data_IF_762230098166
#
_entry.id   IF_762230098166
#
_cell.length_a   1.000
_cell.length_b   1.000
_cell.length_c   1.000
_cell.angle_alpha   90.00
_cell.angle_beta   90.00
_cell.angle_gamma   90.00
#
_symmetry.space_group_name_H-M   'P 1'
#
loop_
_entity.id
_entity.type
_entity.pdbx_description
1 polymer ?
#
# COMPACT_ATOMS: atom_id res chain seq x y z
N UNK A 1 -16.97 -39.37 -12.91
CA UNK A 1 -17.41 -37.70 -12.79
C UNK A 1 -16.19 -37.22 -13.23
N UNK A 2 -16.46 -36.42 -14.32
CA UNK A 2 -15.15 -35.53 -15.26
C UNK A 2 -15.22 -34.20 -14.73
N UNK A 3 -13.85 -34.01 -13.76
CA UNK A 3 -13.27 -32.34 -13.61
C UNK A 3 -14.28 -31.83 -15.31
N UNK A 4 -14.74 -30.75 -15.43
CA UNK A 4 -15.22 -29.97 -16.34
C UNK A 4 -13.75 -29.03 -16.19
N UNK A 5 -12.88 -28.80 -17.34
CA UNK A 5 -11.85 -28.33 -17.32
C UNK A 5 -11.89 -26.94 -18.80
N UNK A 6 -13.00 -26.73 -18.32
CA UNK A 6 -12.78 -24.96 -19.04
C UNK A 6 -12.67 -24.00 -17.42
N UNK A 7 -11.25 -24.42 -17.47
CA UNK A 7 -10.55 -23.02 -16.08
C UNK A 7 -10.58 -21.76 -16.68
N UNK A 8 -10.98 -21.30 -16.62
CA UNK A 8 -11.08 -19.25 -16.77
C UNK A 8 -9.63 -19.44 -17.38
N UNK A 9 -9.47 -19.48 -18.48
CA UNK A 9 -8.07 -18.95 -19.33
C UNK A 9 -7.85 -17.24 -18.95
N UNK A 10 -6.94 -17.01 -17.98
CA UNK A 10 -6.42 -16.10 -17.27
C UNK A 10 -5.24 -16.00 -18.71
N UNK A 11 -5.50 -14.83 -19.30
CA UNK A 11 -4.67 -14.67 -19.94
C UNK A 11 -3.09 -14.18 -19.24
N UNK A 12 -1.95 -15.05 -19.66
CA UNK A 12 -0.57 -14.54 -19.02
C UNK A 12 -0.43 -13.00 -19.60
N UNK A 13 -0.38 -12.45 -18.04
CA UNK A 13 0.46 -11.46 -18.14
C UNK A 13 1.27 -10.98 -18.61
N UNK A 14 1.65 -10.35 -19.62
CA UNK A 14 2.73 -10.39 -20.41
C UNK A 14 3.59 -9.42 -19.22
N UNK A 15 4.72 -9.54 -18.42
CA UNK A 15 6.18 -9.72 -18.01
C UNK A 15 6.82 -8.70 -18.66
N UNK A 16 6.86 -7.30 -18.27
CA UNK A 16 7.88 -6.40 -18.91
C UNK A 16 9.01 -7.16 -19.42
N UNK A 17 9.64 -6.51 -19.95
CA UNK A 17 10.90 -7.24 -20.53
C UNK A 17 11.93 -7.20 -19.04
N UNK A 18 12.90 -8.17 -18.90
CA UNK A 18 13.47 -7.77 -17.75
C UNK A 18 14.46 -6.81 -17.74
N UNK A 19 14.82 -5.51 -17.40
CA UNK A 19 15.22 -4.12 -17.12
C UNK A 19 16.60 -4.92 -16.31
N UNK A 20 18.20 -4.90 -17.40
CA UNK A 20 19.14 -5.49 -17.04
C UNK A 20 20.01 -3.95 -16.03
N UNK A 21 19.53 -2.85 -15.80
CA UNK A 21 19.74 -1.85 -15.26
C UNK A 21 19.20 -1.95 -13.95
N UNK A 22 20.22 -2.21 -12.63
CA UNK A 22 20.10 -1.97 -11.22
C UNK A 22 20.09 -0.73 -10.89
N UNK A 23 19.17 -0.03 -11.57
CA UNK A 23 19.09 1.64 -11.38
C UNK A 23 17.88 1.74 -10.87
N UNK A 24 17.04 1.80 -9.33
CA UNK A 24 15.48 1.56 -9.38
C UNK A 24 14.79 3.22 -10.31
N UNK A 25 15.89 4.06 -10.53
CA UNK A 25 15.17 5.47 -11.11
C UNK A 25 14.48 4.61 -12.53
N UNK A 26 14.97 3.84 -13.30
CA UNK A 26 14.04 3.25 -14.18
C UNK A 26 13.13 2.17 -14.35
N UNK A 27 12.58 1.88 -13.08
CA UNK A 27 11.44 1.83 -12.73
C UNK A 27 10.19 2.72 -12.10
N UNK A 28 11.10 3.87 -11.75
CA UNK A 28 10.14 4.73 -11.14
C UNK A 28 9.45 5.51 -11.52
N UNK A 29 8.21 5.23 -11.78
CA UNK A 29 6.92 5.45 -12.52
C UNK A 29 6.38 6.82 -12.18
N UNK A 30 5.44 7.45 -12.48
CA UNK A 30 5.04 9.16 -11.87
C UNK A 30 3.76 8.47 -11.03
N UNK A 31 3.78 8.56 -9.85
CA UNK A 31 2.63 8.61 -8.78
C UNK A 31 1.15 9.24 -9.73
N UNK A 32 1.55 10.29 -10.36
CA UNK A 32 -0.16 10.96 -10.53
C UNK A 32 -0.33 10.19 -11.46
N UNK A 33 0.47 9.93 -12.71
CA UNK A 33 0.16 8.97 -14.00
C UNK A 33 -0.44 7.60 -13.33
N UNK A 34 0.03 7.02 -12.79
CA UNK A 34 -0.38 5.51 -11.88
C UNK A 34 -1.72 5.77 -11.31
N UNK A 35 -1.69 6.49 -10.89
CA UNK A 35 -3.36 7.07 -10.11
C UNK A 35 -4.02 7.90 -11.20
N UNK A 36 -4.29 7.43 -12.32
CA UNK A 36 -5.21 8.13 -13.02
C UNK A 36 -5.51 9.39 -13.18
N UNK A 37 -3.79 10.10 -12.87
CA UNK A 37 -3.78 11.44 -12.81
C UNK A 37 -4.49 12.47 -12.06
N UNK A 38 -5.08 11.49 -11.02
CA UNK A 38 -5.45 12.38 -9.55
C UNK A 38 -4.06 13.57 -9.06
N UNK A 39 -4.63 14.99 -8.49
CA UNK A 39 -3.56 15.26 -8.42
C UNK A 39 -2.42 15.00 -6.88
N UNK A 40 -1.54 15.27 -6.16
CA UNK A 40 -1.34 14.64 -5.11
C UNK A 40 -1.69 14.97 -4.05
N UNK A 41 -2.70 16.26 -3.89
CA UNK A 41 -3.11 16.56 -3.06
C UNK A 41 -4.89 15.92 -3.05
N UNK A 42 -5.48 15.49 -3.86
CA UNK A 42 -6.39 14.76 -3.95
C UNK A 42 -6.34 13.14 -3.53
N UNK A 43 -5.38 13.00 -3.99
CA UNK A 43 -4.24 11.64 -3.57
C UNK A 43 -4.12 11.47 -1.65
N UNK A 44 -3.63 12.65 -1.19
CA UNK A 44 -3.32 12.58 0.27
C UNK A 44 -4.54 12.82 0.99
N UNK A 45 -5.32 13.65 0.54
CA UNK A 45 -6.43 14.23 0.89
C UNK A 45 -7.76 12.88 1.11
N UNK A 46 -7.75 11.98 0.24
CA UNK A 46 -8.09 10.41 0.10
C UNK A 46 -7.63 9.66 1.84
N UNK A 47 -6.34 9.05 1.19
CA UNK A 47 -5.53 8.41 2.41
C UNK A 47 -5.96 9.11 3.68
N UNK A 48 -6.01 10.43 4.28
CA UNK A 48 -5.80 11.11 5.32
C UNK A 48 -7.01 10.82 6.02
N UNK A 49 -8.11 11.41 4.81
CA UNK A 49 -9.74 11.40 5.31
C UNK A 49 -10.11 9.60 5.21
N UNK A 50 -9.69 9.06 4.70
CA UNK A 50 -9.82 7.99 4.65
C UNK A 50 -9.11 6.53 5.94
N UNK A 51 -8.48 7.39 6.17
CA UNK A 51 -7.64 7.08 7.39
C UNK A 51 -8.31 7.24 8.88
N UNK A 52 -8.83 8.70 8.64
CA UNK A 52 -9.23 9.05 10.20
C UNK A 52 -11.06 8.74 9.98
N UNK A 53 -11.34 8.42 8.85
CA UNK A 53 -13.20 8.55 9.00
C UNK A 53 -13.40 6.87 8.80
N UNK A 54 -12.57 6.16 8.10
CA UNK A 54 -12.67 4.81 7.78
C UNK A 54 -11.80 3.71 8.89
N UNK A 55 -10.70 3.76 8.68
CA UNK A 55 -9.63 2.94 9.19
C UNK A 55 -9.79 2.90 10.88
N UNK A 56 -9.56 4.24 11.17
CA UNK A 56 -9.56 4.58 12.32
C UNK A 56 -10.80 3.89 13.32
N UNK A 57 -12.05 3.91 12.71
CA UNK A 57 -13.12 3.19 14.03
C UNK A 57 -13.22 1.77 13.04
N UNK A 58 -12.44 1.33 12.33
CA UNK A 58 -12.52 -0.14 11.78
C UNK A 58 -11.33 -0.83 12.78
N UNK A 59 -10.35 -0.39 13.31
CA UNK A 59 -9.22 -0.27 13.86
C UNK A 59 -9.72 -0.56 15.40
N UNK A 60 -10.72 0.55 15.98
CA UNK A 60 -10.75 0.58 17.72
C UNK A 60 -11.65 -0.71 17.42
N UNK A 61 -12.39 -1.43 16.56
CA UNK A 61 -13.21 -2.49 17.04
C UNK A 61 -12.42 -4.00 17.05
N UNK A 62 -11.34 -3.86 16.26
CA UNK A 62 -10.36 -4.32 15.92
C UNK A 62 -8.89 -4.85 17.64
N UNK A 63 -8.99 -3.64 17.87
CA UNK A 63 -8.07 -3.27 18.99
C UNK A 63 -8.47 -3.93 20.22
N UNK A 64 -9.85 -3.79 20.57
CA UNK A 64 -10.74 -4.26 22.40
C UNK A 64 -10.52 -5.55 21.72
N UNK A 65 -10.17 -6.37 20.97
CA UNK A 65 -9.66 -8.02 20.39
C UNK A 65 -8.70 -8.63 20.41
N UNK A 66 -7.94 -7.43 20.62
CA UNK A 66 -6.23 -7.17 20.76
C UNK A 66 -5.38 -7.75 19.12
N UNK A 67 -6.22 -7.63 17.95
CA UNK A 67 -5.95 -6.98 17.24
C UNK A 67 -4.67 -5.38 17.24
N UNK A 68 -3.79 -5.63 15.63
CA UNK A 68 -2.77 -4.28 15.66
C UNK A 68 -3.93 -3.17 14.98
N UNK A 69 -3.48 -1.97 15.07
CA UNK A 69 -3.89 -1.21 14.47
C UNK A 69 -3.94 -0.63 13.17
N UNK A 70 -3.53 -1.91 12.01
CA UNK A 70 -3.35 -1.73 10.82
C UNK A 70 -4.41 -1.98 9.82
N UNK A 71 -4.54 -1.41 8.80
CA UNK A 71 -5.58 -1.13 7.77
C UNK A 71 -5.31 -0.57 6.38
N UNK A 72 -6.03 -0.97 5.14
CA UNK A 72 -5.52 -1.05 4.34
C UNK A 72 -6.89 -0.51 3.62
N UNK A 73 -6.60 0.32 2.54
CA UNK A 73 -7.78 0.70 1.64
C UNK A 73 -7.82 0.48 0.08
N UNK A 74 -8.75 -0.38 -0.56
CA UNK A 74 -8.55 -0.16 -1.94
C UNK A 74 -9.20 1.32 -2.64
N UNK A 75 -8.93 2.32 -3.75
CA UNK A 75 -9.91 2.81 -4.44
C UNK A 75 -10.10 2.88 -5.54
N UNK A 76 -11.02 3.55 -6.50
CA UNK A 76 -11.04 3.18 -7.58
C UNK A 76 -10.37 4.72 -8.94
N UNK A 77 -9.56 4.59 -9.34
CA UNK A 77 -8.55 5.57 -9.73
C UNK A 77 -9.29 5.84 -11.19
N UNK A 78 -10.53 5.37 -11.91
CA UNK A 78 -10.96 5.46 -13.27
C UNK A 78 -11.86 7.22 -13.29
N UNK A 79 -12.05 6.88 -12.18
CA UNK A 79 -13.33 7.97 -11.71
C UNK A 79 -12.70 8.87 -11.22
N UNK A 80 -13.15 9.73 -11.33
CA UNK A 80 -13.01 11.26 -10.36
C UNK A 80 -13.37 11.50 -9.56
N UNK A 81 -13.03 12.16 -8.66
CA UNK A 81 -13.60 12.35 -7.29
C UNK A 81 -15.31 12.75 -7.43
N UNK A 82 -16.29 12.43 -6.88
CA UNK A 82 -17.88 13.36 -7.03
C UNK A 82 -17.61 14.45 -5.99
N UNK A 83 -18.44 15.37 -6.45
CA UNK A 83 -18.26 16.77 -5.46
C UNK A 83 -18.81 16.50 -4.32
N UNK A 84 -19.92 15.41 -3.88
CA UNK A 84 -20.58 15.23 -2.69
C UNK A 84 -19.31 14.50 -1.73
N UNK A 85 -18.06 14.11 -2.57
CA UNK A 85 -17.49 12.88 -1.40
C UNK A 85 -16.24 14.26 -1.15
N UNK A 86 -16.73 15.93 -0.64
CA UNK A 86 -15.80 16.16 -0.47
C UNK A 86 -13.91 16.14 -1.37
N UNK A 87 -13.94 15.82 -2.77
CA UNK A 87 -12.94 15.15 -3.44
C UNK A 87 -11.87 14.46 -3.32
N UNK A 88 -12.23 12.96 -2.60
CA UNK A 88 -12.13 12.00 -2.31
C UNK A 88 -11.73 10.90 -3.48
N UNK A 89 -11.00 9.82 -3.96
CA UNK A 89 -11.44 8.64 -4.47
C UNK A 89 -12.72 7.95 -3.98
N UNK A 90 -13.41 7.22 -5.26
CA UNK A 90 -14.02 6.37 -4.32
C UNK A 90 -13.91 5.22 -4.11
N UNK A 91 -13.70 5.12 -3.24
CA UNK A 91 -13.66 3.48 -2.33
C UNK A 91 -14.33 2.29 -2.98
N UNK A 92 -13.77 1.42 -2.76
CA UNK A 92 -13.82 0.36 -3.47
C UNK A 92 -13.97 -1.12 -1.86
N UNK A 93 -12.87 -0.81 -1.52
CA UNK A 93 -13.13 -1.46 0.33
C UNK A 93 -12.15 -1.26 1.02
N UNK A 94 -12.26 -1.11 2.30
CA UNK A 94 -11.43 -0.97 3.01
C UNK A 94 -10.94 -2.18 3.95
N UNK A 95 -10.21 -2.60 4.51
CA UNK A 95 -10.13 -3.64 5.73
C UNK A 95 -8.88 -3.09 6.48
N UNK A 96 -9.08 -4.04 7.66
CA UNK A 96 -8.28 -3.87 8.75
C UNK A 96 -7.87 -5.74 9.54
N UNK A 97 -6.42 -5.15 10.21
CA UNK A 97 -5.67 -6.49 10.76
C UNK A 97 -6.39 -7.38 11.35
N UNK A 98 -6.79 -8.76 11.28
CA UNK A 98 -7.59 -9.66 11.59
C UNK A 98 -6.63 -10.76 12.40
N UNK A 99 -5.54 -11.02 12.60
CA UNK A 99 -4.22 -11.50 13.04
C UNK A 99 -4.42 -12.24 14.67
N UNK A 100 -5.40 -12.15 14.67
CA UNK A 100 -6.41 -13.16 15.92
C UNK A 100 -7.03 -14.17 15.20
N UNK A 101 -7.43 -13.96 13.77
CA UNK A 101 -8.48 -15.40 13.60
C UNK A 101 -6.63 -16.17 12.61
N UNK A 102 -5.97 -15.51 12.04
CA UNK A 102 -4.48 -16.00 11.65
C UNK A 102 -3.49 -14.99 11.56
N UNK A 103 -2.37 -15.43 12.16
CA UNK A 103 -1.15 -14.50 12.00
C UNK A 103 -0.66 -14.10 10.36
N UNK A 104 -1.70 -14.44 9.37
CA UNK A 104 -1.54 -14.14 8.10
C UNK A 104 -2.05 -12.96 7.55
N UNK A 105 -3.43 -12.69 8.22
CA UNK A 105 -4.39 -11.56 7.77
C UNK A 105 -4.45 -9.86 8.35
N UNK A 106 -2.76 -9.61 8.22
CA UNK A 106 -2.85 -8.60 8.30
C UNK A 106 -3.39 -7.48 7.07
N UNK A 107 -3.91 -5.74 7.68
CA UNK A 107 -4.61 -5.10 7.06
C UNK A 107 -4.70 -5.67 5.52
N UNK A 108 -3.47 -5.38 5.23
CA UNK A 108 -3.16 -5.74 3.62
C UNK A 108 -3.96 -6.88 3.07
N UNK A 109 -3.64 -7.65 3.92
CA UNK A 109 -3.99 -9.04 2.84
C UNK A 109 -5.56 -8.85 3.02
N UNK A 110 -6.34 -8.53 4.22
CA UNK A 110 -7.79 -8.45 4.48
C UNK A 110 -8.17 -7.81 3.46
N UNK A 111 -7.40 -6.20 3.50
CA UNK A 111 -8.25 -5.88 2.30
C UNK A 111 -8.56 -6.77 0.87
N UNK A 112 -6.89 -7.10 0.55
CA UNK A 112 -6.87 -7.97 -0.80
C UNK A 112 -8.08 -9.02 -0.59
N UNK A 113 -7.93 -10.04 0.15
CA UNK A 113 -9.36 -11.01 0.29
C UNK A 113 -10.30 -10.40 0.57
N UNK A 114 -11.03 -9.28 0.90
CA UNK A 114 -12.06 -8.81 0.52
C UNK A 114 -12.11 -8.08 -1.10
N UNK A 115 -11.24 -7.20 -1.55
CA UNK A 115 -11.48 -7.11 -3.15
C UNK A 115 -11.74 -8.30 -3.84
N UNK A 116 -11.00 -9.21 -3.63
CA UNK A 116 -11.38 -10.49 -4.48
C UNK A 116 -12.52 -11.22 -4.32
N UNK A 117 -12.83 -11.39 -2.98
CA UNK A 117 -14.73 -11.69 -2.53
C UNK A 117 -15.64 -11.51 -3.41
N UNK A 118 -15.45 -10.31 -3.74
CA UNK A 118 -16.35 -8.89 -4.58
C UNK A 118 -16.27 -10.11 -6.29
N UNK A 119 -17.79 -10.23 -6.36
CA UNK A 119 -18.14 -11.33 -7.62
C UNK A 119 -17.47 -10.09 -9.14
N UNK A 120 -17.03 -10.33 -10.11
CA UNK A 120 -16.47 -9.60 -10.83
C UNK A 120 -17.73 -9.60 -11.94
N UNK A 121 -18.72 -9.99 -12.18
CA UNK A 121 -20.09 -9.92 -12.61
C UNK A 121 -20.71 -8.96 -11.63
N UNK A 122 -20.95 -7.91 -11.02
CA UNK A 122 -21.10 -6.85 -9.73
C UNK A 122 -20.26 -6.02 -9.76
N UNK A 123 -19.04 -5.90 -11.13
CA UNK A 123 -18.18 -4.50 -10.95
C UNK A 123 -16.98 -4.55 -10.05
N UNK A 124 -16.46 -5.56 -9.80
CA UNK A 124 -15.48 -5.55 -8.99
C UNK A 124 -14.35 -4.73 -10.42
N UNK A 125 -13.64 -3.79 -9.88
CA UNK A 125 -12.75 -3.26 -10.76
C UNK A 125 -11.36 -4.31 -10.86
N UNK A 126 -10.37 -3.96 -12.11
CA UNK A 126 -9.36 -4.49 -12.02
C UNK A 126 -8.57 -3.94 -10.82
N UNK A 127 -7.79 -4.91 -10.36
CA UNK A 127 -6.32 -3.84 -9.65
C UNK A 127 -5.47 -3.07 -9.96
N UNK A 128 -4.88 -3.62 -11.45
CA UNK A 128 -3.91 -2.21 -12.10
C UNK A 128 -4.70 -1.10 -12.21
N UNK A 129 -6.46 -0.77 -12.15
CA UNK A 129 -6.93 0.33 -12.21
C UNK A 129 -7.57 0.87 -11.25
N UNK A 130 -6.62 0.57 -9.90
CA UNK A 130 -7.10 1.01 -8.50
C UNK A 130 -6.17 1.26 -7.77
N UNK A 131 -5.85 2.14 -6.86
CA UNK A 131 -4.65 2.79 -5.87
C UNK A 131 -5.29 1.58 -4.88
N UNK A 132 -3.81 0.78 -4.13
CA UNK A 132 -3.57 0.43 -3.09
C UNK A 132 -3.12 1.28 -1.50
N UNK A 133 -3.73 1.48 -0.92
CA UNK A 133 -3.26 2.11 -0.01
C UNK A 133 -3.22 1.35 0.94
N UNK A 134 -2.01 1.44 2.24
CA UNK A 134 -1.84 0.99 3.50
C UNK A 134 -1.66 1.57 4.63
N UNK A 135 -1.89 1.76 5.74
CA UNK A 135 -1.46 3.04 7.00
C UNK A 135 -0.12 2.89 7.63
N UNK A 136 0.21 1.65 6.91
CA UNK A 136 2.05 1.53 7.42
C UNK A 136 2.14 0.95 5.96
N UNK A 137 4.18 0.90 6.13
CA UNK A 137 4.93 0.14 4.89
C UNK A 137 4.48 -1.36 4.62
N UNK A 138 3.88 -1.45 3.51
CA UNK A 138 3.65 -2.92 3.89
C UNK A 138 5.67 -4.22 4.21
N UNK A 139 4.83 -4.81 4.89
CA UNK A 139 6.26 -6.43 5.59
C UNK A 139 6.03 -7.18 4.17
N UNK A 140 6.75 -7.95 4.30
CA UNK A 140 7.46 -9.09 2.51
C UNK A 140 6.09 -9.83 2.58
N UNK A 141 5.45 -10.44 3.33
CA UNK A 141 3.76 -11.24 3.21
C UNK A 141 3.00 -10.29 1.71
N UNK A 142 2.76 -8.74 2.81
CA UNK A 142 1.60 -8.13 2.22
C UNK A 142 2.40 -7.33 0.98
N UNK A 143 3.88 -6.98 0.31
CA UNK A 143 4.36 -7.25 -0.61
C UNK A 143 4.14 -7.68 -1.48
N UNK A 144 4.23 -9.07 -1.27
CA UNK A 144 4.29 -9.90 -2.08
C UNK A 144 2.69 -10.59 -2.76
N UNK A 145 1.63 -10.11 -1.58
CA UNK A 145 -0.23 -10.01 -1.70
C UNK A 145 -0.27 -8.98 -2.81
N UNK A 146 0.33 -7.90 -2.63
CA UNK A 146 -0.07 -6.48 -3.77
C UNK A 146 0.71 -7.02 -5.08
N UNK A 147 1.46 -7.58 -5.34
CA UNK A 147 1.85 -8.05 -7.04
C UNK A 147 1.62 -8.86 -7.17
N UNK A 148 1.05 -10.53 -6.29
CA UNK A 148 0.30 -11.17 -6.89
C UNK A 148 -1.40 -10.65 -7.16
N UNK A 149 -1.91 -9.70 -6.42
CA UNK A 149 -3.14 -9.19 -6.80
C UNK A 149 -3.16 -8.68 -7.44
N UNK A 150 -2.06 -7.68 -8.43
CA UNK A 150 -1.43 -7.07 -9.79
C UNK A 150 -2.08 -6.05 -9.53
N UNK A 151 -1.81 -4.76 -8.17
CA UNK A 151 -1.39 -3.72 -8.00
C UNK A 151 -0.63 -2.90 -8.87
N UNK A 152 -0.73 -2.02 -9.69
CA UNK A 152 0.73 -1.32 -9.77
C UNK A 152 1.69 0.41 -9.35
N UNK A 153 0.75 0.12 -8.23
CA UNK A 153 1.17 1.27 -7.74
C UNK A 153 0.43 1.11 -6.25
N UNK A 154 1.30 1.23 -5.35
CA UNK A 154 0.31 1.67 -3.78
C UNK A 154 1.07 2.87 -2.90
N UNK A 155 0.12 3.22 -2.16
CA UNK A 155 0.90 4.57 -0.68
C UNK A 155 0.90 3.70 0.26
N UNK A 156 1.44 4.43 0.93
CA UNK A 156 1.91 4.13 2.62
C UNK A 156 1.69 5.56 3.37
N UNK A 157 0.68 5.31 4.79
CA UNK A 157 1.29 6.57 5.67
C UNK A 157 2.41 6.39 6.83
N UNK A 158 2.65 5.56 7.04
CA UNK A 158 3.77 5.82 7.74
C UNK A 158 4.82 4.56 7.33
N UNK A 159 6.21 4.94 7.56
CA UNK A 159 7.17 3.60 7.22
C UNK A 159 7.73 2.95 8.17
N UNK A 160 8.74 2.44 8.15
CA UNK A 160 9.16 0.91 8.90
C UNK A 160 9.93 1.99 10.06
N UNK A 161 10.54 2.97 9.95
CA UNK A 161 10.90 3.48 11.41
C UNK A 161 10.27 4.26 12.03
N UNK A 162 9.29 4.81 11.40
CA UNK A 162 8.19 5.00 12.47
C UNK A 162 7.32 4.72 13.11
N UNK A 163 7.18 3.16 12.26
CA UNK A 163 6.44 1.96 13.16
C UNK A 163 6.98 1.14 13.87
N UNK A 164 8.40 1.02 13.89
CA UNK A 164 9.47 0.08 14.37
C UNK A 164 8.92 0.06 16.29
N UNK A 165 9.14 0.99 16.90
CA UNK A 165 9.04 1.49 18.25
C UNK A 165 7.63 1.53 18.59
N UNK A 166 6.78 1.97 18.20
CA UNK A 166 5.18 2.31 17.95
C UNK A 166 4.65 1.71 18.03
N UNK A 167 4.45 0.38 17.44
CA UNK A 167 3.65 -0.81 17.20
C UNK A 167 3.88 -2.10 17.06
N UNK A 168 5.20 -2.31 17.90
CA UNK A 168 5.44 -3.79 18.12
C UNK A 168 5.28 -4.42 16.93
N UNK A 169 6.36 -3.74 15.74
CA UNK A 169 6.51 -4.35 14.44
C UNK A 169 8.22 -5.28 14.41
N UNK A 170 8.66 -5.45 14.98
CA UNK A 170 10.11 -5.65 15.16
C UNK A 170 10.16 -6.72 14.96
N UNK A 171 8.95 -8.42 14.44
CA UNK A 171 8.75 -9.44 13.99
C UNK A 171 9.22 -9.43 12.43
N UNK A 172 7.86 -8.38 11.90
CA UNK A 172 8.57 -8.14 10.72
C UNK A 172 9.31 -7.50 9.63
N UNK A 173 9.94 -6.52 10.09
CA UNK A 173 11.23 -6.00 9.89
C UNK A 173 12.13 -7.64 9.76
N UNK A 174 12.57 -7.74 11.29
CA UNK A 174 13.08 -9.35 11.16
C UNK A 174 12.86 -10.63 9.96
N UNK A 175 11.78 -10.57 10.09
CA UNK A 175 11.42 -11.52 8.87
C UNK A 175 11.77 -11.21 7.73
N UNK A 176 11.63 -10.00 7.16
CA UNK A 176 12.14 -9.39 5.93
C UNK A 176 13.81 -9.29 6.00
N UNK A 177 14.92 -8.87 6.88
CA UNK A 177 16.24 -9.17 6.81
C UNK A 177 16.54 -10.62 6.69
N UNK A 178 16.05 -11.28 7.91
CA UNK A 178 15.96 -12.71 8.11
C UNK A 178 16.25 -13.79 6.73
N UNK A 179 14.82 -13.37 6.03
CA UNK A 179 14.42 -14.61 5.00
C UNK A 179 14.73 -14.03 3.89
N UNK A 180 14.67 -12.83 3.40
CA UNK A 180 14.73 -11.96 2.37
C UNK A 180 16.28 -11.29 2.04
N UNK A 181 16.70 -10.88 2.85
CA UNK A 181 18.28 -10.06 3.05
C UNK A 181 19.40 -11.14 3.09
N UNK A 182 19.20 -12.12 1.92
CA UNK A 182 20.07 -13.21 1.73
C UNK A 182 21.56 -12.27 1.78
N UNK A 183 22.59 -12.82 2.63
CA UNK A 183 24.40 -11.65 1.66
C UNK A 183 24.84 -12.96 0.65
N UNK A 184 25.44 -11.73 -0.22
CA UNK A 184 26.02 -12.31 -1.22
C UNK A 184 26.74 -13.21 -1.08
N UNK A 185 27.23 -14.49 -2.07
CA UNK A 185 28.57 -15.28 -1.80
C UNK A 185 29.74 -14.09 -2.90
N UNK A 186 29.40 -13.26 -2.89
CA UNK A 186 30.31 -12.12 -3.32
C UNK A 186 31.39 -11.71 -1.95
N UNK A 187 32.71 -11.84 -2.62
CA UNK A 187 33.88 -11.42 -1.71
C UNK A 187 34.29 -10.12 -1.55
N UNK A 188 33.01 -9.53 -2.11
CA UNK A 188 33.32 -7.91 -2.04
C UNK A 188 31.98 -7.38 -1.68
N UNK A 189 31.12 -8.04 -0.90
CA UNK A 189 30.06 -7.29 -0.09
C UNK A 189 30.55 -7.43 1.35
N UNK A 190 30.49 -6.23 1.88
CA UNK A 190 31.20 -6.10 3.05
C UNK A 190 29.43 -5.88 3.99
N UNK A 191 29.40 -6.04 5.62
CA UNK A 191 28.40 -5.52 5.96
C UNK A 191 27.73 -4.80 5.94
N UNK A 192 28.88 -3.86 5.93
CA UNK A 192 28.17 -2.04 5.54
C UNK A 192 27.19 -2.05 4.62
N UNK A 193 27.63 -2.85 3.18
CA UNK A 193 26.79 -2.91 1.98
C UNK A 193 25.14 -3.80 2.14
N UNK A 194 25.55 -4.79 2.93
CA UNK A 194 24.28 -5.66 3.90
C UNK A 194 23.37 -4.78 4.20
N UNK A 195 23.89 -4.20 5.12
CA UNK A 195 23.08 -3.27 5.76
C UNK A 195 22.37 -1.69 5.47
N UNK A 196 23.47 -1.51 5.00
CA UNK A 196 22.62 -0.02 3.52
C UNK A 196 21.61 -0.18 2.45
N UNK A 197 21.87 -1.82 2.09
CA UNK A 197 20.74 -1.94 1.10
C UNK A 197 19.36 -1.44 1.39
N UNK A 198 18.05 -1.37 0.92
CA UNK A 198 17.32 -1.31 0.80
C UNK A 198 16.31 -2.42 1.41
N UNK A 199 15.40 -2.51 2.11
CA UNK A 199 14.73 -3.87 2.64
C UNK A 199 14.00 -4.64 1.40
N UNK A 200 13.19 -3.97 0.25
CA UNK A 200 12.79 -4.37 -0.98
C UNK A 200 12.90 -3.14 -2.32
N UNK A 201 12.80 -3.26 -3.03
CA UNK A 201 13.10 -2.32 -4.24
C UNK A 201 11.35 -1.91 -4.55
N UNK A 202 11.72 -0.59 -3.87
CA UNK A 202 10.18 0.39 -4.16
C UNK A 202 9.62 0.40 -5.29
N UNK A 203 10.23 0.97 -6.54
CA UNK A 203 10.10 0.64 -7.80
C UNK A 203 10.62 -0.88 -9.03
N UNK A 204 9.86 -0.89 -9.01
CA UNK A 204 10.33 -2.61 -9.45
C UNK A 204 9.16 -2.86 -10.56
N UNK A 205 9.07 -3.81 -11.99
CA UNK A 205 8.61 -4.52 -12.42
C UNK A 205 7.07 -4.32 -12.66
N UNK A 206 6.72 -4.82 -11.43
CA UNK A 206 5.27 -4.71 -11.24
C UNK A 206 4.83 -3.71 -10.62
N UNK A 207 5.43 -2.90 -9.52
CA UNK A 207 4.91 -1.87 -8.57
C UNK A 207 5.50 -0.80 -8.60
N UNK A 208 4.94 0.36 -8.26
CA UNK A 208 5.86 1.68 -7.99
C UNK A 208 5.14 2.18 -6.53
N UNK A 209 5.62 1.86 -5.23
CA UNK A 209 5.43 2.81 -4.06
C UNK A 209 5.46 3.88 -3.75
N UNK A 210 4.88 5.04 -2.81
CA UNK A 210 4.98 6.08 -2.59
C UNK A 210 5.09 5.97 -1.00
N UNK A 211 5.46 7.15 -0.32
CA UNK A 211 5.11 7.82 1.04
C UNK A 211 4.28 8.46 0.70
N UNK A 212 2.86 8.56 1.89
CA UNK A 212 2.73 10.12 2.07
C UNK A 212 2.89 11.13 1.99
N UNK A 213 4.33 11.05 3.13
CA UNK A 213 5.25 12.23 3.38
C UNK A 213 5.79 12.70 1.82
N UNK A 214 6.07 11.65 1.00
CA UNK A 214 6.32 12.26 -0.39
C UNK A 214 5.38 12.85 -1.12
N UNK A 215 4.34 12.14 -1.11
CA UNK A 215 3.06 13.15 -1.79
C UNK A 215 2.87 14.22 -1.25
N UNK A 216 2.88 14.38 -0.13
CA UNK A 216 2.53 15.98 0.91
C UNK A 216 3.89 16.85 0.19
N UNK A 217 4.94 16.27 -0.23
CA UNK A 217 5.97 17.21 -0.93
C UNK A 217 5.92 17.71 -2.72
N UNK A 218 5.17 17.08 -2.76
CA UNK A 218 4.96 16.90 -4.32
C UNK A 218 3.80 17.80 -4.62
N UNK A 219 3.19 18.47 -3.47
CA UNK A 219 1.72 19.54 -3.51
C UNK A 219 2.39 21.21 -3.66
N UNK A 220 2.08 21.73 -4.59
CA UNK A 220 2.89 23.01 -4.68
C UNK A 220 2.09 24.05 -3.89
N UNK A 221 3.29 24.84 -3.11
CA UNK A 221 2.63 25.92 -1.90
C UNK A 221 1.72 26.93 -2.64
N UNK A 222 1.53 26.63 -3.60
CA UNK A 222 0.21 27.19 -4.46
C UNK A 222 -0.90 26.57 -4.48
N UNK A 223 -1.00 25.03 -4.21
CA UNK A 223 -2.28 24.64 -4.06
C UNK A 223 -2.95 24.71 -2.82
N UNK A 224 -4.12 25.45 -3.39
CA UNK A 224 -5.81 26.01 -2.24
C UNK A 224 -5.67 24.84 -1.25
N UNK A 225 -5.90 23.88 -1.31
CA UNK A 225 -5.68 22.31 0.10
C UNK A 225 -4.55 22.31 0.72
N UNK A 226 -3.51 22.42 -0.11
CA UNK A 226 -2.26 22.29 1.17
C UNK A 226 -1.92 22.90 2.15
N UNK A 227 -2.46 23.65 2.40
CA UNK A 227 -2.85 24.21 4.19
C UNK A 227 -3.66 23.34 5.78
N UNK A 228 -4.63 23.07 4.81
CA UNK A 228 -5.30 21.72 5.62
C UNK A 228 -4.84 20.73 5.05
N UNK A 229 -4.28 20.08 4.21
CA UNK A 229 -3.40 18.84 4.42
C UNK A 229 -2.02 18.75 5.21
N UNK A 230 -1.53 19.56 5.63
CA UNK A 230 -0.14 19.96 6.49
C UNK A 230 -0.83 20.01 7.37
N UNK A 231 -1.82 20.59 8.07
CA UNK A 231 -2.83 20.44 9.42
C UNK A 231 -3.29 19.09 9.70
N UNK A 232 -3.93 18.70 8.75
CA UNK A 232 -4.12 16.99 8.98
C UNK A 232 -3.39 15.49 8.98
N UNK A 233 -1.88 16.34 8.34
CA UNK A 233 -0.72 15.32 8.32
C UNK A 233 -0.16 15.34 9.83
N UNK A 234 -0.08 16.87 10.31
CA UNK A 234 1.36 17.29 11.47
C UNK A 234 -0.31 16.76 12.96
N UNK A 235 -1.60 16.97 12.84
CA UNK A 235 -2.37 15.62 14.06
C UNK A 235 -2.28 14.98 13.77
N UNK A 236 -1.90 13.98 12.68
CA UNK A 236 -2.10 12.54 12.69
C UNK A 236 -0.83 12.35 13.11
N UNK A 237 0.27 12.92 13.01
CA UNK A 237 1.73 12.53 14.02
C UNK A 237 1.82 12.88 15.00
N UNK A 238 1.54 13.99 15.63
CA UNK A 238 1.06 14.35 16.53
C UNK A 238 0.25 14.16 18.23
N UNK A 239 -0.96 13.65 17.64
CA UNK A 239 -1.69 13.11 18.35
C UNK A 239 -2.22 11.96 18.72
N UNK A 240 -1.32 10.72 17.90
CA UNK A 240 -1.70 9.94 18.00
C UNK A 240 -3.33 9.83 17.26
N UNK A 241 -3.58 10.42 16.73
CA UNK A 241 -5.25 10.53 16.46
C UNK A 241 -5.51 9.58 15.09
N UNK A 242 -4.62 8.91 14.61
CA UNK A 242 -4.40 7.79 13.73
C UNK A 242 -4.51 6.44 14.50
N UNK A 243 -4.38 6.44 15.25
CA UNK A 243 -4.38 5.20 16.95
C UNK A 243 -5.00 5.53 18.24
#
# INVERSE_FOLDING_TARGET
MAIDKDAVTVSPREQPPPNNSNDDASYKRDPVSLSGGHSPSTLLRTFLTTTLERIVPLTQAGVDSGAKVFGAAIFDKKQPPAAESGGILREVTVGTNTETASPLLHGEIQTIQQFYGMPKAEGRPDAKDTVFFATHEPCSLCLSGITWGGWDNFFYLFTYEDTRDAFSIPHDIRILEEVFRVPSTCAHETASDLSSRPLYRAHNAFFSSYSCAELLAMIPASDAGRGELVEMWDEGQAGGSFF
#
